data_IF_770932285687
#
_entry.id   IF_770932285687
#
_cell.length_a   1.000
_cell.length_b   1.000
_cell.length_c   1.000
_cell.angle_alpha   90.00
_cell.angle_beta   90.00
_cell.angle_gamma   90.00
#
_symmetry.space_group_name_H-M   'P 1'
#
loop_
_entity.id
_entity.type
_entity.pdbx_description
1 polymer ?
2 non-polymer ?
3 water ?
#
# COMPACT_ATOMS: atom_id res chain seq x y z
N UNK A 7 -10.51 25.56 4.43
CA UNK A 7 -9.04 25.56 4.27
C UNK A 7 -8.62 24.96 2.92
N UNK A 8 -7.32 24.87 2.63
CA UNK A 8 -6.87 24.22 1.39
C UNK A 8 -6.07 22.93 1.58
N UNK A 9 -6.60 21.88 0.97
CA UNK A 9 -6.17 20.53 1.27
C UNK A 9 -4.68 20.35 1.05
N UNK A 10 -4.17 20.92 -0.04
CA UNK A 10 -2.77 20.73 -0.37
C UNK A 10 -1.81 21.21 0.72
N UNK A 11 -2.04 22.38 1.30
CA UNK A 11 -1.17 22.86 2.37
C UNK A 11 -1.24 21.98 3.62
N UNK A 12 -2.43 21.46 3.88
CA UNK A 12 -2.64 20.55 4.99
C UNK A 12 -1.88 19.21 4.79
N UNK A 13 -1.77 18.72 3.56
CA UNK A 13 -1.00 17.47 3.32
C UNK A 13 0.48 17.53 3.66
N UNK A 14 1.05 18.71 3.46
CA UNK A 14 2.49 18.87 3.58
C UNK A 14 2.97 18.80 5.01
N UNK A 15 2.01 18.61 5.92
CA UNK A 15 2.31 18.49 7.34
C UNK A 15 1.70 17.22 7.91
N UNK A 16 1.00 16.48 7.07
CA UNK A 16 0.49 15.16 7.44
C UNK A 16 1.61 14.21 7.91
N UNK A 17 1.37 13.56 9.03
CA UNK A 17 2.32 12.57 9.51
C UNK A 17 1.98 11.24 8.84
N UNK A 18 2.88 10.28 8.90
CA UNK A 18 2.56 9.00 8.33
C UNK A 18 1.37 8.34 9.06
N UNK A 19 1.25 8.50 10.39
CA UNK A 19 0.10 7.91 11.06
C UNK A 19 -1.21 8.52 10.60
N UNK A 20 -1.22 9.81 10.26
CA UNK A 20 -2.42 10.41 9.69
C UNK A 20 -2.73 9.88 8.29
N UNK A 21 -1.67 9.64 7.54
CA UNK A 21 -1.81 9.08 6.22
C UNK A 21 -2.52 7.74 6.34
N UNK A 22 -2.08 6.86 7.24
CA UNK A 22 -2.75 5.60 7.42
C UNK A 22 -4.16 5.71 7.97
N UNK A 23 -4.35 6.66 8.87
CA UNK A 23 -5.67 6.88 9.42
C UNK A 23 -6.67 7.32 8.32
N UNK A 24 -6.25 8.22 7.45
CA UNK A 24 -7.11 8.57 6.32
C UNK A 24 -7.36 7.45 5.31
N UNK A 25 -6.46 6.48 5.25
CA UNK A 25 -6.67 5.36 4.35
C UNK A 25 -7.73 4.40 4.80
N UNK A 26 -8.07 4.44 6.09
CA UNK A 26 -9.11 3.55 6.59
C UNK A 26 -10.39 3.89 5.89
N UNK A 27 -11.09 2.86 5.46
CA UNK A 27 -12.31 3.00 4.67
C UNK A 27 -12.43 1.96 3.57
N UNK A 28 -13.50 2.07 2.81
CA UNK A 28 -13.75 1.25 1.64
C UNK A 28 -13.50 2.01 0.36
N UNK A 29 -12.80 1.38 -0.56
CA UNK A 29 -12.39 2.07 -1.80
C UNK A 29 -12.73 1.29 -3.06
N UNK A 30 -12.96 2.04 -4.10
CA UNK A 30 -13.11 1.48 -5.44
C UNK A 30 -11.87 1.85 -6.25
N UNK A 31 -11.12 0.82 -6.69
CA UNK A 31 -9.86 1.00 -7.39
C UNK A 31 -9.89 0.64 -8.88
N UNK A 32 -9.25 1.48 -9.68
CA UNK A 32 -8.96 1.21 -11.07
C UNK A 32 -7.45 1.26 -11.28
N UNK A 33 -6.84 0.13 -11.70
CA UNK A 33 -5.38 0.03 -11.87
C UNK A 33 -5.07 -0.21 -13.35
N UNK A 34 -4.24 0.67 -13.94
CA UNK A 34 -3.73 0.46 -15.30
C UNK A 34 -2.29 0.11 -15.23
N UNK A 35 -1.88 -1.02 -15.81
CA UNK A 35 -0.50 -1.46 -15.79
C UNK A 35 0.02 -1.72 -17.17
N UNK A 36 1.26 -1.35 -17.39
CA UNK A 36 1.93 -1.95 -18.50
C UNK A 36 3.35 -2.37 -18.27
N UNK A 37 3.60 -3.44 -18.98
CA UNK A 37 4.87 -4.07 -19.06
C UNK A 37 5.72 -3.22 -19.92
N UNK A 38 6.87 -2.80 -19.41
CA UNK A 38 7.66 -1.87 -20.21
C UNK A 38 8.19 -2.46 -21.56
N UNK A 39 8.71 -3.70 -21.69
CA UNK A 39 8.87 -4.85 -20.78
C UNK A 39 7.54 -5.53 -20.52
N UNK A 41 5.85 -5.34 -23.24
CA UNK A 41 5.02 -4.40 -23.99
C UNK A 41 3.49 -4.66 -23.86
N UNK A 42 3.02 -4.98 -22.64
CA UNK A 42 1.62 -5.37 -22.36
C UNK A 42 0.84 -4.31 -21.58
N UNK A 43 -0.50 -4.33 -21.68
CA UNK A 43 -1.42 -3.38 -21.04
C UNK A 43 -2.65 -4.02 -20.32
N UNK A 44 -2.70 -3.92 -18.97
CA UNK A 44 -3.73 -4.61 -18.18
C UNK A 44 -4.57 -3.62 -17.37
N UNK A 45 -5.86 -3.90 -17.26
CA UNK A 45 -6.80 -3.14 -16.44
C UNK A 45 -7.40 -4.01 -15.36
N UNK A 46 -7.24 -3.58 -14.11
CA UNK A 46 -7.79 -4.32 -12.97
C UNK A 46 -8.71 -3.40 -12.14
N UNK A 47 -9.96 -3.82 -12.00
CA UNK A 47 -10.96 -3.19 -11.16
C UNK A 47 -11.13 -3.95 -9.86
N UNK A 48 -11.04 -3.24 -8.74
CA UNK A 48 -11.06 -3.83 -7.41
C UNK A 48 -11.86 -3.06 -6.38
N UNK A 49 -12.37 -3.79 -5.40
CA UNK A 49 -12.86 -3.22 -4.15
C UNK A 49 -11.81 -3.49 -3.07
N UNK A 50 -11.51 -2.49 -2.26
CA UNK A 50 -10.50 -2.58 -1.22
C UNK A 50 -11.09 -2.03 0.06
N UNK A 51 -10.98 -2.85 1.10
CA UNK A 51 -11.36 -2.51 2.47
C UNK A 51 -10.13 -2.37 3.32
N UNK A 52 -9.98 -1.17 3.88
CA UNK A 52 -8.84 -0.90 4.73
C UNK A 52 -9.36 -0.66 6.15
N UNK A 53 -8.84 -1.43 7.11
CA UNK A 53 -9.35 -1.40 8.50
C UNK A 53 -8.25 -1.27 9.55
N UNK A 54 -8.63 -0.78 10.75
CA UNK A 54 -7.64 -0.61 11.81
C UNK A 54 -7.40 -1.97 12.48
N UNK A 55 -6.25 -2.09 13.09
CA UNK A 55 -5.80 -3.36 13.60
C UNK A 55 -5.60 -3.16 15.09
N UNK A 56 -6.32 -3.94 15.90
CA UNK A 56 -6.22 -3.85 17.37
C UNK A 56 -4.86 -4.33 17.86
N UNK A 57 -4.45 -3.86 19.04
CA UNK A 57 -3.11 -4.17 19.53
C UNK A 57 -2.93 -5.68 19.78
N UNK A 58 -4.03 -6.40 19.99
CA UNK A 58 -3.96 -7.84 20.30
C UNK A 58 -4.19 -8.73 19.08
N UNK A 59 -4.35 -8.11 17.91
CA UNK A 59 -4.62 -8.85 16.68
C UNK A 59 -3.52 -9.87 16.41
N UNK A 60 -3.93 -11.12 16.18
CA UNK A 60 -3.03 -12.24 15.98
C UNK A 60 -2.03 -11.99 14.88
N UNK A 61 -2.53 -11.39 13.80
CA UNK A 61 -1.74 -11.25 12.58
C UNK A 61 -0.66 -10.24 12.91
N UNK A 62 -1.07 -9.15 13.55
CA UNK A 62 -0.19 -8.07 13.96
C UNK A 62 0.99 -8.56 14.81
N UNK A 63 0.66 -9.22 15.92
CA UNK A 63 1.69 -9.79 16.81
C UNK A 63 2.57 -10.85 16.10
N UNK A 64 1.97 -11.70 15.27
CA UNK A 64 2.78 -12.68 14.52
C UNK A 64 3.77 -12.05 13.55
N UNK A 65 3.41 -10.92 12.94
CA UNK A 65 4.34 -10.22 12.08
C UNK A 65 5.48 -9.65 12.89
N UNK A 66 5.11 -9.04 14.01
CA UNK A 66 6.10 -8.45 14.93
C UNK A 66 7.10 -9.50 15.42
N UNK A 67 6.52 -10.61 15.85
CA UNK A 67 7.28 -11.80 16.25
C UNK A 67 8.26 -12.21 15.16
N UNK A 68 7.75 -12.46 13.95
CA UNK A 68 8.57 -12.89 12.81
C UNK A 68 9.80 -12.04 12.54
N UNK A 69 9.63 -10.73 12.67
CA UNK A 69 10.72 -9.78 12.42
C UNK A 69 11.43 -9.40 13.71
N UNK A 70 10.91 -9.88 14.83
CA UNK A 70 11.50 -9.61 16.14
C UNK A 70 11.40 -8.14 16.57
N UNK A 71 10.32 -7.47 16.15
CA UNK A 71 10.03 -6.11 16.58
C UNK A 71 9.10 -6.17 17.77
N UNK A 72 9.29 -5.26 18.73
CA UNK A 72 8.36 -5.16 19.84
C UNK A 72 7.09 -4.49 19.35
N UNK A 73 5.95 -5.14 19.53
CA UNK A 73 4.71 -4.56 19.02
C UNK A 73 4.35 -3.21 19.63
N UNK A 74 4.83 -2.93 20.85
CA UNK A 74 4.50 -1.63 21.49
C UNK A 74 5.23 -0.50 20.80
N UNK A 75 6.25 -0.79 20.02
CA UNK A 75 7.03 0.26 19.37
C UNK A 75 6.42 0.62 18.00
N UNK A 76 5.41 -0.14 17.55
CA UNK A 76 4.76 0.12 16.27
C UNK A 76 3.94 1.40 16.35
N UNK A 77 4.04 2.23 15.33
CA UNK A 77 3.28 3.46 15.32
C UNK A 77 1.86 3.22 14.82
N UNK A 78 1.74 2.40 13.79
CA UNK A 78 0.42 2.17 13.16
C UNK A 78 0.36 0.76 12.52
N UNK A 79 -0.84 0.21 12.41
CA UNK A 79 -1.07 -1.04 11.72
C UNK A 79 -2.44 -1.03 11.07
N UNK A 80 -2.51 -1.39 9.79
CA UNK A 80 -3.79 -1.57 9.14
C UNK A 80 -3.88 -2.94 8.45
N UNK A 81 -5.11 -3.38 8.24
CA UNK A 81 -5.43 -4.54 7.42
C UNK A 81 -6.07 -4.09 6.10
N UNK A 82 -5.57 -4.61 4.99
CA UNK A 82 -6.14 -4.34 3.64
C UNK A 82 -6.65 -5.63 3.04
N UNK A 83 -7.91 -5.64 2.66
CA UNK A 83 -8.49 -6.77 1.93
C UNK A 83 -9.07 -6.31 0.62
N UNK A 84 -8.84 -7.10 -0.43
CA UNK A 84 -9.32 -6.69 -1.73
C UNK A 84 -9.85 -7.82 -2.54
N UNK A 85 -10.70 -7.45 -3.46
CA UNK A 85 -11.29 -8.37 -4.42
C UNK A 85 -11.43 -7.59 -5.72
N UNK A 86 -10.89 -8.10 -6.81
CA UNK A 86 -10.99 -7.44 -8.09
C UNK A 86 -10.94 -8.41 -9.26
N UNK A 87 -11.07 -7.87 -10.46
CA UNK A 87 -10.95 -8.64 -11.67
C UNK A 87 -10.13 -7.88 -12.69
N UNK A 88 -9.40 -8.66 -13.47
CA UNK A 88 -8.56 -8.22 -14.59
C UNK A 88 -9.20 -8.52 -15.93
N UNK A 89 -8.97 -7.62 -16.88
CA UNK A 89 -9.55 -7.77 -18.20
C UNK A 89 -8.75 -8.79 -19.02
N UNK A 90 -7.67 -9.30 -18.43
CA UNK A 90 -6.97 -10.45 -18.98
C UNK A 90 -7.66 -11.75 -18.63
N UNK A 91 -8.72 -11.72 -17.82
CA UNK A 91 -9.41 -12.95 -17.42
C UNK A 91 -10.80 -12.82 -16.79
N UNK A 92 -11.81 -13.24 -17.56
CA UNK A 92 -13.19 -13.34 -17.07
C UNK A 92 -13.39 -14.69 -16.40
N UNK A 93 -14.42 -14.74 -15.57
CA UNK A 93 -14.78 -15.91 -14.77
C UNK A 93 -13.81 -16.02 -13.61
N UNK A 94 -12.95 -15.00 -13.46
CA UNK A 94 -11.90 -15.01 -12.43
C UNK A 94 -11.85 -13.75 -11.58
N UNK A 95 -11.70 -13.98 -10.29
CA UNK A 95 -11.60 -12.96 -9.27
C UNK A 95 -10.27 -13.11 -8.54
N UNK A 96 -9.61 -11.97 -8.30
CA UNK A 96 -8.37 -11.92 -7.51
C UNK A 96 -8.67 -11.41 -6.11
N UNK A 97 -8.41 -12.23 -5.10
CA UNK A 97 -8.76 -11.92 -3.71
C UNK A 97 -7.48 -11.89 -2.94
N UNK A 98 -7.34 -10.95 -2.01
CA UNK A 98 -6.14 -10.89 -1.22
C UNK A 98 -6.35 -10.20 0.11
N UNK A 99 -5.39 -10.39 1.01
CA UNK A 99 -5.42 -9.76 2.33
C UNK A 99 -4.02 -9.64 2.89
N UNK A 100 -3.73 -8.57 3.62
CA UNK A 100 -2.44 -8.39 4.22
C UNK A 100 -2.60 -7.48 5.38
N UNK A 101 -1.71 -7.61 6.37
CA UNK A 101 -1.61 -6.64 7.46
C UNK A 101 -0.29 -5.92 7.31
N UNK A 102 -0.29 -4.61 7.50
CA UNK A 102 0.89 -3.81 7.39
C UNK A 102 1.21 -3.26 8.76
N UNK A 103 2.49 -3.11 9.06
CA UNK A 103 2.91 -2.61 10.36
C UNK A 103 4.02 -1.66 10.15
N UNK A 104 3.79 -0.47 10.68
CA UNK A 104 4.60 0.72 10.49
C UNK A 104 5.46 1.04 11.72
N UNK A 105 6.77 1.21 11.52
CA UNK A 105 7.73 1.69 12.51
C UNK A 105 8.45 2.92 12.04
N UNK A 106 8.68 3.87 12.94
CA UNK A 106 9.51 5.04 12.65
C UNK A 106 10.96 4.88 13.04
N UNK A 107 11.88 5.14 12.12
CA UNK A 107 13.28 5.40 12.46
C UNK A 107 13.47 6.91 12.66
N UNK A 108 12.67 7.70 11.96
CA UNK A 108 12.60 9.14 12.15
C UNK A 108 11.16 9.55 11.96
N UNK A 109 10.86 10.81 12.17
CA UNK A 109 9.51 11.25 11.99
C UNK A 109 9.00 10.89 10.57
N UNK A 110 9.85 11.03 9.54
CA UNK A 110 9.40 10.90 8.16
C UNK A 110 10.07 9.76 7.41
N UNK A 111 10.58 8.79 8.15
CA UNK A 111 11.28 7.65 7.55
C UNK A 111 11.18 6.48 8.47
N UNK A 112 11.04 5.29 7.91
CA UNK A 112 10.97 4.10 8.73
C UNK A 112 10.83 2.82 7.94
N UNK A 113 10.27 1.81 8.61
CA UNK A 113 10.13 0.48 8.05
C UNK A 113 8.67 0.05 8.07
N UNK A 114 8.30 -0.79 7.12
CA UNK A 114 6.96 -1.35 7.01
C UNK A 114 7.10 -2.89 6.94
N UNK A 115 6.45 -3.57 7.86
CA UNK A 115 6.37 -5.04 7.86
C UNK A 115 5.04 -5.46 7.32
N UNK A 116 5.00 -6.59 6.65
CA UNK A 116 3.75 -7.11 6.18
C UNK A 116 3.68 -8.60 6.33
N UNK A 117 2.44 -9.09 6.28
CA UNK A 117 2.08 -10.49 6.28
C UNK A 117 2.95 -11.32 5.38
N UNK A 118 3.22 -12.54 5.84
CA UNK A 118 4.09 -13.46 5.14
C UNK A 118 3.34 -14.72 4.73
N UNK A 124 11.19 -15.37 4.28
CA UNK A 124 10.43 -14.22 4.75
C UNK A 124 11.00 -12.91 4.17
N UNK A 125 10.12 -12.00 3.72
CA UNK A 125 10.58 -10.87 2.91
C UNK A 125 11.46 -9.91 3.71
N UNK A 126 12.32 -9.16 3.02
CA UNK A 126 13.00 -8.06 3.66
C UNK A 126 11.94 -7.06 4.10
N UNK A 127 12.28 -6.25 5.10
CA UNK A 127 11.32 -5.27 5.60
C UNK A 127 11.14 -4.19 4.55
N UNK A 128 9.97 -3.59 4.50
CA UNK A 128 9.74 -2.52 3.55
C UNK A 128 10.38 -1.28 4.09
N UNK A 129 10.73 -0.35 3.21
CA UNK A 129 11.26 0.96 3.61
C UNK A 129 10.35 2.08 3.09
N UNK A 130 10.03 3.06 3.95
CA UNK A 130 9.09 4.12 3.59
C UNK A 130 9.65 5.48 3.96
N UNK A 131 9.17 6.49 3.25
CA UNK A 131 9.45 7.87 3.55
C UNK A 131 8.16 8.65 3.40
N UNK A 132 7.91 9.69 4.23
CA UNK A 132 6.81 10.60 3.96
C UNK A 132 7.46 11.84 3.38
N UNK A 133 7.15 12.14 2.13
CA UNK A 133 7.80 13.26 1.49
C UNK A 133 7.24 14.55 2.04
N UNK A 134 7.97 15.64 1.84
CA UNK A 134 7.58 16.94 2.33
C UNK A 134 6.19 17.37 1.88
N UNK A 135 5.74 16.90 0.73
CA UNK A 135 4.42 17.28 0.25
C UNK A 135 3.27 16.34 0.60
N UNK A 136 3.54 15.38 1.49
CA UNK A 136 2.48 14.45 1.88
C UNK A 136 2.47 13.14 1.10
N UNK A 137 3.48 12.90 0.27
CA UNK A 137 3.49 11.68 -0.52
C UNK A 137 4.12 10.55 0.31
N UNK A 138 3.46 9.41 0.35
CA UNK A 138 4.01 8.21 1.04
C UNK A 138 4.77 7.40 0.01
N UNK A 139 6.06 7.17 0.22
CA UNK A 139 6.84 6.46 -0.80
C UNK A 139 7.32 5.17 -0.15
N UNK A 140 7.02 4.06 -0.78
CA UNK A 140 7.31 2.77 -0.19
C UNK A 140 8.17 1.95 -1.10
N UNK A 141 9.25 1.39 -0.54
CA UNK A 141 10.05 0.37 -1.24
C UNK A 141 9.78 -0.99 -0.61
N UNK A 142 9.29 -1.94 -1.41
CA UNK A 142 8.96 -3.27 -0.94
C UNK A 142 9.81 -4.29 -1.68
N UNK A 143 10.10 -5.43 -1.04
CA UNK A 143 10.99 -6.41 -1.64
C UNK A 143 10.43 -7.83 -1.61
N UNK A 144 10.85 -8.60 -2.61
CA UNK A 144 10.56 -10.02 -2.73
C UNK A 144 11.82 -10.70 -3.28
N UNK A 145 11.82 -12.02 -3.37
CA UNK A 145 12.93 -12.72 -4.02
C UNK A 145 12.77 -12.48 -5.50
N UNK A 146 11.61 -12.92 -5.99
CA UNK A 146 11.18 -12.68 -7.35
C UNK A 146 11.39 -11.23 -7.82
N UNK A 147 11.29 -10.25 -6.91
CA UNK A 147 11.06 -8.86 -7.31
C UNK A 147 11.34 -7.71 -6.30
N UNK A 148 11.23 -6.46 -6.78
CA UNK A 148 11.23 -5.27 -5.93
C UNK A 148 10.24 -4.26 -6.50
N UNK A 149 9.55 -3.56 -5.61
CA UNK A 149 8.50 -2.61 -5.98
C UNK A 149 8.77 -1.26 -5.33
N UNK A 150 8.44 -0.18 -6.04
CA UNK A 150 8.47 1.14 -5.41
C UNK A 150 7.14 1.74 -5.76
N UNK A 151 6.46 2.24 -4.73
CA UNK A 151 5.13 2.83 -4.86
C UNK A 151 5.10 4.27 -4.31
N UNK A 152 4.43 5.16 -5.00
CA UNK A 152 4.14 6.51 -4.46
C UNK A 152 2.67 6.67 -4.31
N UNK A 153 2.26 6.99 -3.09
CA UNK A 153 0.86 7.03 -2.76
C UNK A 153 0.55 8.44 -2.17
N UNK A 154 -0.48 9.10 -2.66
CA UNK A 154 -0.88 10.34 -2.00
C UNK A 154 -2.35 10.65 -2.21
N UNK A 155 -2.86 11.51 -1.32
CA UNK A 155 -4.24 11.93 -1.40
C UNK A 155 -4.36 13.12 -2.37
N UNK A 156 -5.00 12.91 -3.49
CA UNK A 156 -5.27 14.01 -4.41
C UNK A 156 -6.42 14.85 -3.80
N UNK A 157 -7.41 14.17 -3.25
CA UNK A 157 -8.37 14.78 -2.32
C UNK A 157 -8.48 13.89 -1.11
N UNK A 158 -9.26 14.32 -0.11
CA UNK A 158 -9.52 13.45 1.04
C UNK A 158 -10.10 12.10 0.64
N UNK A 159 -10.86 12.07 -0.44
CA UNK A 159 -11.54 10.85 -0.87
C UNK A 159 -10.99 10.20 -2.18
N UNK A 160 -9.82 10.63 -2.61
CA UNK A 160 -9.25 10.17 -3.86
C UNK A 160 -7.77 9.96 -3.66
N UNK A 161 -7.36 8.69 -3.70
CA UNK A 161 -5.97 8.30 -3.55
C UNK A 161 -5.38 7.92 -4.89
N UNK A 162 -4.15 8.36 -5.11
CA UNK A 162 -3.39 8.06 -6.29
C UNK A 162 -2.26 7.18 -5.91
N UNK A 163 -1.98 6.18 -6.75
CA UNK A 163 -0.84 5.30 -6.48
C UNK A 163 -0.09 5.04 -7.79
N UNK A 164 1.16 5.49 -7.91
CA UNK A 164 1.98 5.25 -9.09
C UNK A 164 3.16 4.36 -8.70
N UNK A 165 3.31 3.22 -9.36
CA UNK A 165 4.19 2.20 -8.82
C UNK A 165 5.02 1.65 -9.92
N UNK A 166 6.22 1.12 -9.60
CA UNK A 166 6.95 0.43 -10.65
C UNK A 166 7.45 -0.86 -9.99
N UNK A 167 7.45 -1.95 -10.75
CA UNK A 167 7.95 -3.24 -10.17
C UNK A 167 8.99 -3.80 -11.09
N UNK A 168 10.16 -4.14 -10.56
CA UNK A 168 11.07 -5.08 -11.27
C UNK A 168 10.87 -6.57 -10.85
N UNK A 169 10.41 -7.41 -11.79
CA UNK A 169 10.24 -8.87 -11.58
C UNK A 169 11.29 -9.71 -12.35
N UNK A 170 11.40 -10.99 -12.00
CA UNK A 170 12.31 -11.91 -12.68
C UNK A 170 11.73 -13.33 -12.72
N UNK A 171 10.63 -13.49 -13.45
CA UNK A 171 10.00 -14.80 -13.63
C UNK A 171 10.28 -15.34 -15.04
N UNK A 172 11.46 -15.92 -15.21
CA UNK A 172 12.04 -16.10 -16.54
C UNK A 172 12.88 -14.87 -16.85
N UNK A 173 12.42 -14.06 -17.80
CA UNK A 173 13.13 -12.83 -18.18
C UNK A 173 12.79 -11.68 -17.23
N UNK A 174 13.78 -10.85 -16.92
CA UNK A 174 13.57 -9.66 -16.10
C UNK A 174 12.59 -8.69 -16.76
N UNK A 175 11.67 -8.14 -15.98
CA UNK A 175 10.63 -7.24 -16.52
C UNK A 175 10.27 -6.12 -15.56
N UNK A 176 10.12 -4.94 -16.15
CA UNK A 176 9.64 -3.78 -15.43
C UNK A 176 8.15 -3.57 -15.77
N UNK A 177 7.31 -3.44 -14.75
CA UNK A 177 5.90 -3.12 -14.93
C UNK A 177 5.65 -1.78 -14.22
N UNK A 178 4.98 -0.87 -14.91
CA UNK A 178 4.56 0.42 -14.28
C UNK A 178 3.03 0.43 -14.19
N UNK A 179 2.49 0.98 -13.06
CA UNK A 179 1.06 0.99 -12.79
C UNK A 179 0.63 2.37 -12.22
N UNK A 180 -0.60 2.72 -12.54
CA UNK A 180 -1.36 3.81 -11.88
C UNK A 180 -2.69 3.30 -11.43
N UNK A 181 -2.92 3.50 -10.15
CA UNK A 181 -4.18 3.19 -9.54
C UNK A 181 -4.80 4.50 -9.05
N UNK A 182 -6.07 4.62 -9.32
CA UNK A 182 -6.92 5.65 -8.72
C UNK A 182 -7.98 4.96 -7.88
N UNK A 183 -7.98 5.34 -6.62
CA UNK A 183 -8.84 4.80 -5.56
C UNK A 183 -9.82 5.90 -5.08
N UNK A 184 -11.11 5.61 -5.19
CA UNK A 184 -12.21 6.50 -4.79
C UNK A 184 -12.96 5.94 -3.58
N UNK A 185 -13.06 6.74 -2.52
CA UNK A 185 -13.72 6.29 -1.29
C UNK A 185 -15.21 6.02 -1.47
N UNK A 186 -15.72 4.90 -0.95
CA UNK A 186 -17.14 4.52 -1.05
C UNK A 186 -18.05 5.61 -0.59
N UNK A 187 -18.99 5.97 -1.46
CA UNK A 187 -19.87 7.10 -1.24
C UNK A 187 -20.63 6.94 0.07
N UNK A 188 -21.28 8.01 0.48
CA UNK A 188 -22.10 8.00 1.70
C UNK A 188 -23.36 7.17 1.47
N UNK A 189 -23.45 6.04 2.17
CA UNK A 189 -24.57 5.11 2.03
C UNK A 189 -24.80 4.30 3.30
X LIG B 1 -2.14 2.69 2.84
X LIG B 1 -0.86 2.20 2.48
X LIG B 1 -0.98 1.07 1.46
X LIG B 1 0.41 0.51 1.20
X LIG B 1 0.61 0.25 -0.27
X LIG B 1 0.22 -1.17 -0.61
X LIG B 1 1.45 -2.03 -0.73
X LIG B 1 1.04 -3.36 -1.02
X LIG B 1 -2.04 3.41 3.34
X LIG B 1 -0.33 2.92 2.10
X LIG B 1 -0.40 1.86 3.28
X LIG B 1 -1.54 0.36 1.83
X LIG B 1 -1.37 1.40 0.63
X LIG B 1 1.07 1.18 1.49
X LIG B 1 0.53 -0.31 1.70
X LIG B 1 0.10 0.88 -0.81
X LIG B 1 1.57 0.36 -0.47
X LIG B 1 -0.36 -1.52 0.09
X LIG B 1 -0.26 -1.18 -1.45
X LIG B 1 2.02 -1.70 -1.44
X LIG B 1 1.95 -2.02 0.12
X LIG B 1 1.69 -3.92 -0.80
#
# INVERSE_FOLDING_TARGET
MASWSHPQFEKIEGRMSVEEFFERSVGSWRSLRSSHNIAFAQLEEVNSDIDITQVAADDSEFLDICKTYNFEPEKACSSIRMSWEGSSDWDENEVIKGSTVLVLYKDEERKGKLLRSVGYTETIPAVGEWTMQEDGTFVLHTFYDRAAAEERIWFATPDLRMRCSIIKTQHGKGVLTASLSTEVRDKSK
HEZ O1 C1 C2 C3 C4 C5 C6 O6 HO1 H11 H12 H21 H22 H31 H32 H41 H42 H51 H52 H61 H62 HO6
#
